data_IF_424823435666
#
_entry.id   IF_424823435666
#
_cell.length_a   1.000
_cell.length_b   1.000
_cell.length_c   1.000
_cell.angle_alpha   90.00
_cell.angle_beta   90.00
_cell.angle_gamma   90.00
#
_symmetry.space_group_name_H-M   'P 1'
#
loop_
_entity.id
_entity.type
_entity.pdbx_description
1 polymer ?
#
# COMPACT_ATOMS: atom_id res chain seq x y z
N UNK A 1 -8.14 -3.09 6.82
CA UNK A 1 -8.31 -3.63 5.35
C UNK A 1 -6.85 -3.36 4.92
N UNK A 2 -6.12 -3.99 4.96
CA UNK A 2 -4.55 -3.58 4.36
C UNK A 2 -4.14 -4.70 2.90
N UNK A 3 -3.05 -4.06 2.53
CA UNK A 3 -2.23 -4.74 1.04
C UNK A 3 -0.64 -5.03 1.53
N UNK A 4 -0.44 -5.77 1.48
CA UNK A 4 1.19 -6.08 1.81
C UNK A 4 2.05 -6.24 0.74
N UNK A 5 3.12 -5.66 0.39
CA UNK A 5 4.12 -5.48 0.03
C UNK A 5 5.10 -6.66 0.49
N UNK A 6 5.79 -7.51 -0.31
CA UNK A 6 6.61 -8.46 0.03
C UNK A 6 8.07 -7.92 -0.61
N UNK A 7 9.05 -7.31 -0.53
CA UNK A 7 10.69 -7.10 -0.83
C UNK A 7 11.23 -8.84 -1.01
N UNK A 8 12.39 -8.97 -2.23
CA UNK A 8 12.46 -10.52 -2.43
C UNK A 8 14.26 -9.86 -2.11
N UNK A 9 14.05 -9.41 -1.73
CA UNK A 9 15.90 -8.80 -1.13
C UNK A 9 16.23 -9.90 -0.68
N UNK A 10 17.24 -10.58 -0.62
CA UNK A 10 17.91 -11.76 -0.44
C UNK A 10 18.85 -11.43 0.80
N UNK A 11 19.10 -12.39 1.90
CA UNK A 11 20.20 -12.38 2.84
C UNK A 11 21.28 -11.17 2.97
N UNK A 12 21.56 -10.41 3.78
CA UNK A 12 21.88 -9.19 4.58
C UNK A 12 22.96 -8.93 5.42
N UNK A 13 24.22 -8.40 4.82
CA UNK A 13 25.06 -7.95 5.63
C UNK A 13 24.06 -6.56 6.06
N UNK A 14 24.63 -6.32 7.27
CA UNK A 14 23.70 -4.84 8.33
C UNK A 14 23.62 -3.50 6.91
N UNK A 15 24.85 -3.33 6.06
CA UNK A 15 24.12 -2.14 5.50
C UNK A 15 23.09 -2.46 4.42
N UNK A 16 23.02 -3.69 3.86
CA UNK A 16 22.00 -4.10 3.09
C UNK A 16 20.53 -4.01 3.83
N UNK A 17 20.48 -4.65 4.72
CA UNK A 17 19.44 -4.36 5.97
C UNK A 17 18.84 -2.60 5.99
N UNK A 18 19.81 -2.32 6.31
CA UNK A 18 19.32 -0.83 6.32
C UNK A 18 19.09 -0.29 5.09
N UNK A 19 19.10 -0.23 3.75
CA UNK A 19 19.23 0.10 2.30
C UNK A 19 17.43 -0.76 2.15
N UNK A 20 17.37 -1.78 2.49
CA UNK A 20 16.10 -2.64 2.44
C UNK A 20 14.95 -2.10 2.91
N UNK A 21 15.41 -1.73 4.08
CA UNK A 21 14.35 -0.76 5.28
C UNK A 21 13.89 0.48 4.38
N UNK A 22 15.04 1.10 4.22
CA UNK A 22 14.86 2.26 3.19
C UNK A 22 14.12 2.33 1.93
N UNK A 23 14.39 1.38 1.59
CA UNK A 23 13.30 0.87 0.44
C UNK A 23 11.76 0.50 0.16
N UNK A 24 11.79 -0.08 1.88
CA UNK A 24 10.56 -0.02 1.87
C UNK A 24 9.36 0.92 2.38
N UNK A 25 10.38 2.24 3.54
CA UNK A 25 10.12 3.12 3.69
C UNK A 25 9.55 4.23 2.49
N UNK A 26 10.35 4.32 1.58
CA UNK A 26 9.96 4.82 0.25
C UNK A 26 8.74 4.02 -0.35
N UNK A 27 8.95 3.09 -1.00
CA UNK A 27 7.49 1.91 -1.44
C UNK A 27 6.10 2.63 -0.73
N UNK A 28 5.92 2.43 0.53
CA UNK A 28 5.46 2.52 1.85
C UNK A 28 4.34 3.61 1.72
N UNK A 29 5.63 4.78 1.36
CA UNK A 29 5.22 6.12 1.16
C UNK A 29 4.29 6.32 -0.04
N UNK A 30 5.44 5.92 -0.96
CA UNK A 30 4.76 6.18 -2.58
C UNK A 30 2.97 5.46 -2.53
N UNK A 31 3.31 3.88 -1.79
CA UNK A 31 2.00 3.21 -2.28
C UNK A 31 0.31 3.91 -1.34
N UNK A 32 1.26 4.38 -0.28
CA UNK A 32 0.18 5.43 0.27
C UNK A 32 -0.16 6.58 -0.33
N UNK A 33 0.60 7.25 -0.84
CA UNK A 33 0.06 8.29 -1.65
C UNK A 33 -0.88 7.98 -2.93
N UNK A 34 -0.41 7.09 -3.59
CA UNK A 34 -1.05 6.64 -4.65
C UNK A 34 -3.08 6.06 -4.26
N UNK A 35 -2.74 5.29 -2.97
CA UNK A 35 -4.05 4.75 -2.27
C UNK A 35 -4.90 6.55 -1.97
N UNK A 36 -4.05 7.13 -1.48
CA UNK A 36 -4.82 8.37 -1.00
C UNK A 36 -5.32 9.11 -2.32
N UNK A 37 -4.84 9.11 -3.50
CA UNK A 37 -4.93 9.70 -5.42
C UNK A 37 -6.69 9.03 -5.27
N UNK A 38 -6.51 7.68 -5.07
CA UNK A 38 -7.67 6.71 -5.92
C UNK A 38 -9.03 6.66 -5.16
N UNK A 39 -8.60 7.04 -3.47
CA UNK A 39 -9.49 6.97 -2.62
C UNK A 39 -10.74 7.90 -2.72
N UNK A 40 -12.12 7.76 -3.02
CA UNK A 40 -12.72 8.24 -2.89
C UNK A 40 -13.21 9.42 -1.83
N UNK A 41 -13.57 10.79 -1.90
CA UNK A 41 -13.48 11.72 -1.02
C UNK A 41 -15.36 12.04 -0.74
N UNK A 42 -15.60 11.54 0.61
CA UNK A 42 -16.71 12.64 0.67
C UNK A 42 -16.19 13.75 1.90
N UNK A 43 -16.06 13.28 3.33
CA UNK A 43 -15.72 13.56 4.27
C UNK A 43 -14.20 14.26 4.61
N UNK A 44 -12.81 13.39 3.60
CA UNK A 44 -11.44 12.98 4.00
C UNK A 44 -11.71 12.02 4.75
N UNK A 45 -12.58 11.34 5.78
CA UNK A 45 -11.94 10.85 6.81
C UNK A 45 -11.33 9.33 6.41
N UNK A 46 -11.91 8.77 5.14
CA UNK A 46 -10.95 7.50 4.84
C UNK A 46 -9.52 7.71 3.85
N UNK A 47 -9.95 8.75 3.49
CA UNK A 47 -8.73 9.39 2.82
C UNK A 47 -7.39 9.14 4.15
N UNK A 48 -7.82 10.33 4.75
CA UNK A 48 -6.92 10.77 5.89
C UNK A 48 -6.13 9.76 6.90
N UNK A 49 -7.20 8.43 6.98
CA UNK A 49 -6.81 7.07 7.38
C UNK A 49 -5.71 6.19 6.76
N UNK A 50 -5.17 6.57 5.86
CA UNK A 50 -4.61 5.67 4.93
C UNK A 50 -3.47 5.87 5.20
N UNK A 51 -2.33 4.40 6.06
CA UNK A 51 -0.87 4.54 6.56
C UNK A 51 -0.03 3.40 5.55
N UNK A 52 1.05 3.65 5.97
CA UNK A 52 1.65 2.41 5.37
C UNK A 52 2.83 2.21 7.22
N UNK A 53 3.11 0.53 6.91
CA UNK A 53 3.50 0.72 8.40
C UNK A 53 4.69 -0.69 7.74
N UNK A 54 5.79 -0.88 8.06
CA UNK A 54 6.38 -2.08 7.75
C UNK A 54 6.28 -3.00 8.56
N UNK A 55 5.86 -4.13 8.25
CA UNK A 55 5.40 -5.14 9.05
C UNK A 55 6.83 -6.14 9.35
N UNK A 56 7.24 -6.61 9.08
CA UNK A 56 8.73 -7.63 9.15
C UNK A 56 9.83 -6.61 8.37
N UNK A 57 11.24 -7.74 8.38
CA UNK A 57 12.41 -6.91 7.26
C UNK A 57 11.73 -7.21 5.82
N UNK A 58 10.62 -7.89 5.43
CA UNK A 58 10.59 -7.84 3.64
C UNK A 58 9.08 -7.64 3.73
N UNK A 59 8.64 -7.05 4.39
CA UNK A 59 7.23 -6.97 3.88
C UNK A 59 6.81 -5.37 4.42
N UNK A 60 6.01 -4.44 3.62
CA UNK A 60 5.40 -3.32 3.45
C UNK A 60 3.99 -3.37 4.03
N UNK A 61 3.14 -2.71 4.52
CA UNK A 61 1.97 -2.98 4.54
C UNK A 61 1.20 -1.33 4.27
N UNK A 62 0.13 -0.93 3.79
CA UNK A 62 -0.53 -0.02 2.98
C UNK A 62 -1.88 -0.54 3.84
N UNK A 63 -2.55 0.57 4.69
CA UNK A 63 -3.93 0.10 4.90
C UNK A 63 -4.74 1.46 5.72
N UNK A 64 -6.22 0.93 6.28
CA UNK A 64 -6.63 2.07 6.85
C UNK A 64 -7.38 1.15 8.10
N UNK A 65 -7.72 2.02 8.88
CA UNK A 65 -8.52 1.30 10.15
C UNK A 65 -9.73 1.80 10.03
N UNK A 66 -10.43 2.18 8.78
CA UNK A 66 -11.72 2.79 9.07
C UNK A 66 -12.81 1.86 8.34
N UNK A 67 -13.70 1.56 9.28
CA UNK A 67 -14.73 0.26 9.04
C UNK A 67 -15.26 -0.05 8.14
N UNK A 68 -15.71 1.28 7.34
CA UNK A 68 -16.42 0.97 5.28
C UNK A 68 -15.39 1.18 4.54
N UNK A 69 -13.70 1.05 4.98
CA UNK A 69 -13.41 0.66 4.24
C UNK A 69 -13.61 -0.16 2.81
N UNK A 70 -13.24 -1.35 3.56
CA UNK A 70 -13.85 -2.98 2.23
C UNK A 70 -15.13 -2.84 1.38
N UNK A 71 -16.15 -1.67 2.07
CA UNK A 71 -17.50 -1.58 1.09
C UNK A 71 -17.25 -1.01 0.03
N UNK A 72 -16.17 0.32 0.39
CA UNK A 72 -15.68 1.01 -0.59
C UNK A 72 -14.33 0.43 -2.00
N UNK A 73 -13.73 -0.22 -1.31
CA UNK A 73 -13.17 -1.24 -2.26
C UNK A 73 -13.23 -2.05 -3.02
N UNK A 74 -14.34 -3.01 -2.28
CA UNK A 74 -14.93 -4.41 -2.92
C UNK A 74 -16.18 -3.87 -3.69
N UNK A 75 -16.95 -2.87 -3.36
CA UNK A 75 -18.61 -2.46 -3.38
C UNK A 75 -19.23 -3.53 -2.25
N UNK A 76 -20.77 -3.42 -2.74
CA UNK A 76 -21.78 -3.75 -1.47
C UNK A 76 -22.62 -4.19 -2.08
N UNK A 77 -23.83 -5.00 -1.20
CA UNK A 77 -25.31 -4.38 -1.76
C UNK A 77 -26.10 -3.48 -0.72
N UNK A 78 -26.94 -2.45 -0.66
CA UNK A 78 -27.41 -1.95 -0.33
C UNK A 78 -28.66 -2.87 0.33
N UNK A 79 -29.57 -2.03 1.05
CA UNK A 79 -30.66 -2.81 2.02
C UNK A 79 -31.98 -2.98 1.05
N UNK A 80 -31.64 -2.69 -0.22
CA UNK A 80 -33.03 -3.03 -1.11
C UNK A 80 -32.24 -3.78 -2.25
N UNK A 81 -30.99 -4.50 -1.62
CA UNK A 81 -30.71 -5.46 -2.92
C UNK A 81 -29.52 -5.17 -4.09
N UNK A 82 -29.42 -3.93 -4.03
CA UNK A 82 -28.91 -3.08 -5.21
C UNK A 82 -27.56 -3.18 -4.99
N UNK A 83 -26.69 -3.72 -6.10
CA UNK A 83 -24.86 -4.10 -5.84
C UNK A 83 -24.65 -2.29 -5.95
N UNK A 84 -23.49 -1.77 -5.08
CA UNK A 84 -23.01 -0.54 -5.51
C UNK A 84 -21.12 -1.30 -5.97
N UNK A 85 -21.14 -0.64 -7.43
CA UNK A 85 -19.37 -1.31 -7.34
C UNK A 85 -18.77 -0.54 -6.74
N UNK A 86 -17.63 -1.36 -6.12
CA UNK A 86 -16.59 -0.92 -5.75
C UNK A 86 -15.68 -0.01 -6.35
N UNK A 87 -14.70 0.75 -5.58
CA UNK A 87 -13.71 1.84 -6.38
C UNK A 87 -12.63 1.49 -5.69
N UNK A 88 -12.08 0.43 -6.43
CA UNK A 88 -10.84 0.21 -5.27
C UNK A 88 -9.64 1.54 -5.06
N UNK A 89 -8.86 1.22 -4.21
CA UNK A 89 -7.87 2.46 -3.89
C UNK A 89 -6.48 1.69 -3.27
N UNK A 90 -6.78 0.60 -2.81
CA UNK A 90 -5.49 0.18 -2.13
C UNK A 90 -5.40 -0.79 -3.11
N UNK A 91 -5.82 -1.56 -3.54
CA UNK A 91 -4.67 -2.75 -4.04
C UNK A 91 -4.43 -1.73 -5.82
N UNK A 92 -4.63 -1.26 -6.12
CA UNK A 92 -4.07 -0.69 -7.59
C UNK A 92 -2.83 0.20 -7.15
N UNK A 93 -3.05 0.67 -5.89
CA UNK A 93 -1.81 1.23 -5.12
C UNK A 93 -0.59 0.24 -5.13
N UNK A 94 -0.63 -0.71 -4.64
CA UNK A 94 -0.19 -2.10 -4.33
C UNK A 94 -0.09 -2.48 -5.47
N UNK A 95 -0.23 -2.97 -6.48
CA UNK A 95 -0.42 -3.91 -7.79
C UNK A 95 -0.22 -3.03 -8.85
N UNK A 96 -0.67 -2.01 -9.23
CA UNK A 96 -0.76 -1.10 -10.35
C UNK A 96 0.67 -0.37 -10.15
N UNK A 97 1.29 -0.64 -9.32
CA UNK A 97 2.90 0.29 -9.62
C UNK A 97 4.14 -1.01 -9.47
N UNK A 98 4.49 -1.61 -9.50
CA UNK A 98 4.98 -3.11 -9.24
C UNK A 98 6.47 -2.54 -9.79
N UNK A 99 6.19 -2.35 -11.36
CA UNK A 99 7.42 -1.86 -11.87
C UNK A 99 8.37 -0.86 -11.29
N UNK A 100 7.52 -0.03 -10.95
CA UNK A 100 8.22 1.44 -9.96
C UNK A 100 8.55 1.45 -8.49
N UNK A 101 7.84 0.14 -8.28
CA UNK A 101 8.60 -0.08 -6.64
C UNK A 101 9.75 -0.99 -7.04
N UNK A 102 9.85 -2.39 -7.64
CA UNK A 102 10.74 -2.62 -8.22
C UNK A 102 12.17 -1.61 -8.35
N UNK A 103 12.04 -0.60 -9.40
CA UNK A 103 13.06 0.15 -9.40
C UNK A 103 13.63 0.88 -7.95
N UNK A 104 12.71 1.33 -7.82
CA UNK A 104 13.02 1.60 -5.90
C UNK A 104 13.96 0.84 -5.39
N UNK A 105 13.70 -0.42 -5.14
CA UNK A 105 14.57 -1.38 -4.57
C UNK A 105 15.75 -1.36 -5.39
N UNK A 106 16.09 -1.77 -6.72
CA UNK A 106 17.07 -1.94 -7.13
C UNK A 106 18.05 -0.68 -7.05
N UNK A 107 17.72 0.46 -7.11
CA UNK A 107 18.26 1.45 -6.95
C UNK A 107 18.60 1.76 -5.54
N UNK A 108 17.86 1.85 -4.60
CA UNK A 108 18.50 1.33 -3.28
C UNK A 108 19.80 1.19 -2.65
N UNK A 109 19.41 -0.53 -3.12
CA UNK A 109 19.97 -1.63 -2.87
C UNK A 109 21.28 -1.45 -3.93
N UNK A 110 21.23 -0.65 -4.67
CA UNK A 110 22.68 -0.60 -5.98
C UNK A 110 23.58 0.38 -5.13
N UNK A 111 22.62 1.09 -4.19
CA UNK A 111 23.73 2.00 -3.56
C UNK A 111 24.20 2.06 -2.36
N UNK A 112 23.89 0.87 -1.65
CA UNK A 112 24.20 0.44 -0.39
C UNK A 112 25.55 -0.27 -0.21
#
# INVERSE_FOLDING_TARGET
MSVTFKSYAKDVLSAEQKAKQMALEIIGGKAESYAKKLCPVDTGRLRNSITHQQYDENTEVIGTNVEYAPYVELGHHTTGGTYVTGKPFLRPAAEGHAAEYRNIIQKVMKNA
#
